data_IF_034591279031
#
_entry.id   IF_034591279031
#
_cell.length_a   1.000
_cell.length_b   1.000
_cell.length_c   1.000
_cell.angle_alpha   90.00
_cell.angle_beta   90.00
_cell.angle_gamma   90.00
#
_symmetry.space_group_name_H-M   'P 1'
#
loop_
_entity.id
_entity.type
_entity.pdbx_description
1 polymer ?
#
# COMPACT_ATOMS: atom_id res chain seq x y z
N UNK A 1 1.14 -11.25 20.74
CA UNK A 1 2.10 -9.99 20.72
C UNK A 1 2.57 -10.37 22.35
N UNK A 2 4.22 -9.90 22.49
CA UNK A 2 5.42 -10.08 22.93
C UNK A 2 4.73 -8.90 23.96
N UNK A 3 5.45 -9.41 25.35
CA UNK A 3 5.55 -7.79 26.19
C UNK A 3 6.47 -6.83 25.47
N UNK A 4 7.18 -7.23 24.96
CA UNK A 4 8.58 -5.73 23.93
C UNK A 4 7.17 -4.99 23.25
N UNK A 5 6.35 -5.81 22.30
CA UNK A 5 5.74 -5.52 21.03
C UNK A 5 4.86 -4.40 22.08
N UNK A 6 3.70 -4.96 23.09
CA UNK A 6 3.10 -3.87 23.91
C UNK A 6 3.39 -2.71 24.36
N UNK A 7 4.96 -2.96 24.85
CA UNK A 7 5.79 -1.57 25.39
C UNK A 7 6.08 -0.10 24.28
N UNK A 8 6.32 -1.09 23.24
CA UNK A 8 6.87 0.01 21.78
C UNK A 8 4.44 0.87 20.94
N UNK A 9 4.12 -0.06 20.99
CA UNK A 9 3.02 0.50 20.95
C UNK A 9 1.96 1.59 22.02
N UNK A 10 2.24 1.05 23.56
CA UNK A 10 2.01 2.25 24.65
C UNK A 10 3.13 3.53 24.09
N UNK A 11 4.11 3.25 24.13
CA UNK A 11 5.40 4.13 23.52
C UNK A 11 5.11 4.97 22.44
N UNK A 12 4.32 4.30 21.33
CA UNK A 12 4.07 5.22 20.31
C UNK A 12 2.63 5.96 20.11
N UNK A 13 2.07 5.24 21.29
CA UNK A 13 0.62 6.15 21.17
C UNK A 13 0.58 7.41 22.81
N UNK A 14 1.53 7.39 23.32
CA UNK A 14 2.19 8.42 23.98
C UNK A 14 2.94 9.52 23.56
N UNK A 15 3.05 9.39 22.58
CA UNK A 15 3.79 10.51 21.14
C UNK A 15 2.71 11.02 20.81
N UNK A 16 1.16 10.87 20.90
CA UNK A 16 -0.09 11.67 20.66
C UNK A 16 -0.10 12.75 21.25
N UNK A 17 0.15 12.65 22.17
CA UNK A 17 -0.37 13.96 23.50
C UNK A 17 0.19 15.65 23.07
N UNK A 18 1.60 15.60 22.49
CA UNK A 18 2.17 16.96 21.89
C UNK A 18 1.79 17.31 20.64
N UNK A 19 1.19 16.38 19.48
CA UNK A 19 0.86 16.52 18.11
C UNK A 19 -0.32 16.54 17.88
N UNK A 20 -0.76 17.48 17.18
CA UNK A 20 -1.71 17.87 16.81
C UNK A 20 -2.40 17.39 15.39
N UNK A 21 -1.55 16.44 14.75
CA UNK A 21 -1.78 15.78 13.86
C UNK A 21 -0.76 14.48 13.55
N UNK A 22 -1.33 13.43 13.04
CA UNK A 22 -0.83 12.08 13.28
C UNK A 22 -0.88 11.84 11.35
N UNK A 23 -0.28 11.01 11.14
CA UNK A 23 0.12 9.78 9.93
C UNK A 23 -0.34 9.13 9.75
N UNK A 24 -1.46 8.08 9.09
CA UNK A 24 -1.55 6.69 9.21
C UNK A 24 -1.47 6.34 7.64
N UNK A 25 -0.27 5.69 7.19
CA UNK A 25 0.02 5.33 6.16
C UNK A 25 -0.51 3.25 5.87
N UNK A 26 -1.08 2.84 5.19
CA UNK A 26 -1.89 1.53 5.26
C UNK A 26 -1.94 0.95 4.24
N UNK A 27 -1.07 -0.48 3.83
CA UNK A 27 -1.72 -0.74 2.42
C UNK A 27 -3.28 -1.24 2.53
N UNK A 28 -3.87 -2.24 1.78
CA UNK A 28 -5.23 -2.52 1.09
C UNK A 28 -5.04 -4.03 1.76
N UNK A 29 -4.68 -4.63 0.18
CA UNK A 29 -4.61 -6.54 0.06
C UNK A 29 -3.80 -7.23 1.04
N UNK A 30 -4.75 -7.76 1.45
CA UNK A 30 -3.83 -8.48 3.06
C UNK A 30 -3.56 -7.71 4.22
N UNK A 31 -3.89 -6.35 3.83
CA UNK A 31 -3.56 -5.76 5.17
C UNK A 31 -4.84 -4.86 5.67
N UNK A 32 -5.84 -3.93 5.14
CA UNK A 32 -7.00 -3.74 5.43
C UNK A 32 -7.79 -4.78 4.75
N UNK A 33 -7.62 -5.56 3.83
CA UNK A 33 -8.72 -6.57 3.31
C UNK A 33 -7.87 -8.18 3.04
N UNK A 34 -8.83 -8.90 3.67
CA UNK A 34 -8.25 -10.36 2.66
C UNK A 34 -8.09 -10.51 1.56
N UNK A 35 -7.41 -11.26 1.09
CA UNK A 35 -6.97 -11.68 -0.82
C UNK A 35 -8.50 -12.10 -1.09
N UNK A 36 -9.20 -11.92 -2.36
CA UNK A 36 -10.04 -12.39 -2.72
C UNK A 36 -9.92 -12.74 -4.45
N UNK A 37 -10.50 -13.77 -5.04
CA UNK A 37 -10.23 -14.24 -6.21
C UNK A 37 -11.02 -13.19 -7.50
N UNK A 38 -12.08 -12.33 -7.23
CA UNK A 38 -12.19 -11.29 -7.16
C UNK A 38 -12.25 -9.67 -6.51
N UNK A 39 -11.18 -9.11 -7.07
CA UNK A 39 -10.67 -8.16 -6.72
C UNK A 39 -11.73 -7.00 -6.24
N UNK A 40 -12.54 -7.21 -6.84
CA UNK A 40 -13.68 -6.14 -6.41
C UNK A 40 -14.39 -6.64 -5.37
N UNK A 41 -14.51 -7.61 -4.78
CA UNK A 41 -15.17 -8.21 -3.41
C UNK A 41 -13.89 -7.96 -2.73
N UNK A 42 -12.75 -7.80 -2.51
CA UNK A 42 -11.99 -7.85 -1.40
C UNK A 42 -11.96 -6.28 -0.56
N UNK A 43 -13.48 -6.80 0.49
CA UNK A 43 -14.00 -5.29 1.29
C UNK A 43 -12.85 -5.63 2.29
N UNK A 44 -12.45 -5.17 3.03
CA UNK A 44 -11.86 -4.95 4.17
C UNK A 44 -12.70 -5.44 5.62
N UNK A 45 -11.94 -6.60 6.56
CA UNK A 45 -12.25 -7.13 7.57
C UNK A 45 -13.00 -6.45 8.57
N UNK A 46 -14.06 -6.98 9.28
CA UNK A 46 -15.09 -6.82 10.15
C UNK A 46 -14.30 -6.13 10.75
N UNK A 47 -15.05 -5.00 11.40
CA UNK A 47 -14.52 -4.07 12.66
C UNK A 47 -13.40 -2.85 11.58
N UNK A 48 -12.97 -3.28 10.81
CA UNK A 48 -11.69 -1.89 10.39
C UNK A 48 -12.25 -0.47 9.43
N UNK A 49 -13.75 -1.03 8.90
CA UNK A 49 -14.27 0.48 8.57
C UNK A 49 -14.76 1.35 9.61
N UNK A 50 -15.39 1.14 10.43
CA UNK A 50 -16.18 1.42 11.62
C UNK A 50 -14.70 2.30 12.60
N UNK A 51 -13.36 1.55 12.53
CA UNK A 51 -12.46 1.95 13.17
C UNK A 51 -11.70 3.00 12.30
N UNK A 52 -11.55 2.95 11.09
CA UNK A 52 -11.16 3.89 10.39
C UNK A 52 -12.21 5.32 10.40
N UNK A 53 -13.39 5.12 10.11
CA UNK A 53 -14.32 6.08 10.09
C UNK A 53 -14.17 6.96 11.62
N UNK A 54 -13.77 6.23 13.01
CA UNK A 54 -13.94 6.93 13.87
C UNK A 54 -12.37 8.07 13.75
N UNK A 55 -11.48 7.00 13.48
CA UNK A 55 -9.99 8.07 13.33
C UNK A 55 -10.21 9.37 12.15
N UNK A 56 -11.18 9.33 10.95
CA UNK A 56 -11.60 10.02 10.14
C UNK A 56 -12.25 11.41 10.72
N UNK A 57 -13.10 10.97 11.64
CA UNK A 57 -14.06 11.93 12.66
C UNK A 57 -13.56 12.92 13.27
N UNK A 58 -12.34 12.65 13.59
CA UNK A 58 -11.18 13.34 14.16
C UNK A 58 -10.80 14.35 13.60
N UNK A 59 -10.64 14.14 12.36
CA UNK A 59 -9.43 15.46 11.40
C UNK A 59 -8.56 15.61 12.12
N UNK A 60 -7.74 14.91 12.71
CA UNK A 60 -6.52 14.66 13.29
C UNK A 60 -5.31 14.13 12.53
N UNK A 61 -5.69 13.07 12.04
CA UNK A 61 -5.49 11.84 11.54
C UNK A 61 -5.06 12.20 9.74
N UNK A 62 -4.10 12.22 8.82
CA UNK A 62 -3.88 11.94 7.60
C UNK A 62 -3.76 10.54 7.18
N UNK A 63 -4.97 10.07 6.76
CA UNK A 63 -4.95 8.29 6.42
C UNK A 63 -4.79 8.54 4.87
N UNK A 64 -3.45 7.34 4.54
CA UNK A 64 -3.05 7.32 3.50
C UNK A 64 -3.29 5.88 2.71
N UNK A 65 -4.15 5.67 2.00
CA UNK A 65 -3.72 4.17 1.68
C UNK A 65 -2.67 3.93 0.59
N UNK A 66 -1.62 3.28 0.79
CA UNK A 66 -0.63 2.91 -0.37
C UNK A 66 -0.95 1.67 -0.79
N UNK A 67 -1.20 1.29 -2.17
CA UNK A 67 -1.56 -0.07 -2.84
C UNK A 67 -1.28 -0.31 -3.86
N UNK A 68 -0.78 -1.63 -4.33
CA UNK A 68 -0.70 -1.85 -5.90
C UNK A 68 -1.75 -1.86 -6.77
N UNK A 69 -3.03 -1.70 -5.90
CA UNK A 69 -3.97 -1.66 -7.43
C UNK A 69 -4.29 0.03 -7.98
N UNK A 70 -4.62 0.24 -8.95
CA UNK A 70 -5.40 1.45 -9.27
C UNK A 70 -6.18 2.10 -8.23
N UNK A 71 -5.41 3.38 -7.96
CA UNK A 71 -6.46 4.38 -6.75
C UNK A 71 -7.85 4.32 -6.60
N UNK A 72 -8.73 4.59 -8.11
CA UNK A 72 -10.03 4.68 -8.41
C UNK A 72 -10.64 3.34 -7.45
N UNK A 73 -9.71 2.31 -7.43
CA UNK A 73 -10.64 0.95 -7.41
C UNK A 73 -11.27 0.99 -5.70
N UNK A 74 -9.89 2.24 -5.03
CA UNK A 74 -10.25 1.35 -3.06
C UNK A 74 -11.41 2.44 -2.52
N UNK A 75 -11.42 3.54 -3.11
CA UNK A 75 -12.49 4.16 -2.45
C UNK A 75 -13.74 3.55 -2.43
N UNK A 76 -14.58 2.87 -3.39
CA UNK A 76 -15.95 1.94 -3.42
C UNK A 76 -15.45 0.95 -2.47
N UNK A 77 -14.35 0.21 -1.97
CA UNK A 77 -14.55 -1.15 -1.41
C UNK A 77 -14.45 -0.62 -0.24
N UNK A 78 -13.17 0.20 0.19
CA UNK A 78 -13.39 0.89 1.73
C UNK A 78 -14.35 1.43 2.18
N UNK A 79 -15.47 2.19 1.19
CA UNK A 79 -16.25 2.77 1.84
C UNK A 79 -16.65 3.53 2.88
N UNK A 80 -15.61 4.56 3.16
CA UNK A 80 -15.88 5.39 4.25
C UNK A 80 -16.46 6.46 3.76
N UNK A 81 -17.27 7.13 4.95
CA UNK A 81 -18.04 8.58 4.24
C UNK A 81 -17.05 9.81 3.50
N UNK A 82 -16.21 9.62 4.00
CA UNK A 82 -15.22 10.65 3.11
C UNK A 82 -14.18 10.04 2.51
N UNK A 83 -13.97 10.52 1.66
CA UNK A 83 -12.93 9.88 0.36
C UNK A 83 -11.01 10.20 1.38
N UNK A 84 -10.43 9.27 1.17
CA UNK A 84 -8.64 9.29 2.02
C UNK A 84 -7.69 9.63 0.72
N UNK A 85 -7.19 10.09 0.89
CA UNK A 85 -5.77 10.06 -0.36
C UNK A 85 -5.46 8.41 -0.63
N UNK A 86 -5.43 7.93 -2.26
CA UNK A 86 -4.56 6.97 -1.96
C UNK A 86 -3.36 7.21 -3.30
N UNK A 87 -2.22 5.97 -2.57
CA UNK A 87 -1.19 6.64 -3.88
C UNK A 87 -1.17 4.32 -4.63
N UNK A 88 -1.58 4.64 -5.31
CA UNK A 88 -2.25 3.42 -6.15
C UNK A 88 -0.77 2.79 -7.00
N UNK A 89 -0.89 1.83 -7.70
CA UNK A 89 0.18 1.38 -8.54
C UNK A 89 1.50 1.35 -7.80
N UNK A 90 1.63 1.24 -7.11
CA UNK A 90 2.68 1.09 -6.06
C UNK A 90 3.40 2.39 -5.39
N UNK A 91 2.32 3.64 -5.90
CA UNK A 91 3.37 4.96 -5.92
C UNK A 91 3.38 6.33 -6.93
N UNK A 92 2.91 5.19 -8.15
CA UNK A 92 2.91 5.72 -9.20
C UNK A 92 1.62 6.48 -9.54
N UNK A 93 0.58 6.56 -9.20
CA UNK A 93 -0.31 7.07 -8.94
C UNK A 93 -1.12 7.79 -7.57
N UNK A 94 -1.64 9.08 -7.53
CA UNK A 94 -1.42 9.72 -6.61
C UNK A 94 -2.87 10.27 -6.70
N UNK A 95 -4.40 9.74 -6.27
CA UNK A 95 -5.47 10.55 -5.65
C UNK A 95 -5.93 11.17 -4.51
N UNK A 96 -5.76 12.20 -4.66
CA UNK A 96 -6.72 13.20 -3.40
C UNK A 96 -7.83 12.92 -2.70
N UNK A 97 -8.22 13.36 -2.00
CA UNK A 97 -9.57 13.43 -1.43
C UNK A 97 -10.39 14.29 -2.48
N UNK A 98 -9.75 15.35 -3.18
CA UNK A 98 -10.65 16.43 -3.54
C UNK A 98 -11.12 15.60 -5.12
N UNK A 99 -10.30 14.46 -5.54
CA UNK A 99 -10.50 13.82 -6.84
C UNK A 99 -9.55 14.31 -7.85
N UNK A 100 -8.62 14.96 -7.07
CA UNK A 100 -7.17 15.40 -8.10
C UNK A 100 -6.39 14.26 -8.47
N UNK A 101 -6.18 14.08 -9.14
CA UNK A 101 -5.02 12.62 -9.75
C UNK A 101 -4.01 13.21 -10.32
N UNK A 102 -2.73 12.45 -10.02
CA UNK A 102 -1.63 12.49 -10.27
C UNK A 102 -1.16 11.84 -10.44
N UNK A 103 -0.27 11.76 -11.73
CA UNK A 103 0.69 10.98 -12.39
C UNK A 103 2.06 10.60 -12.27
N UNK A 104 2.63 9.93 -12.45
CA UNK A 104 4.14 10.10 -12.46
C UNK A 104 4.67 10.06 -13.74
N UNK A 105 5.47 10.89 -14.23
CA UNK A 105 5.93 10.82 -15.49
C UNK A 105 7.11 9.75 -15.98
N UNK A 106 7.17 9.09 -16.78
CA UNK A 106 7.98 8.17 -17.02
C UNK A 106 8.64 8.57 -18.35
N UNK A 107 9.92 8.60 -18.06
CA UNK A 107 11.13 8.61 -19.60
C UNK A 107 10.13 8.30 -20.69
N UNK A 108 10.09 8.60 -21.75
CA UNK A 108 9.98 8.54 -23.08
C UNK A 108 10.17 7.03 -23.56
N UNK A 109 11.73 6.79 -23.10
CA UNK A 109 11.80 5.54 -23.40
C UNK A 109 11.48 4.27 -23.00
N UNK A 110 10.99 4.35 -21.64
CA UNK A 110 10.45 3.50 -20.96
C UNK A 110 8.86 3.19 -21.57
N UNK A 111 8.22 4.06 -21.39
CA UNK A 111 6.78 4.69 -22.03
C UNK A 111 6.64 3.66 -23.17
N UNK A 112 7.91 4.28 -24.04
CA UNK A 112 7.62 3.20 -25.84
C UNK A 112 8.08 2.06 -25.92
N UNK A 113 8.71 1.72 -24.39
CA UNK A 113 9.28 0.16 -24.55
C UNK A 113 7.99 -0.80 -23.98
N UNK A 114 7.25 0.00 -22.83
CA UNK A 114 6.22 -0.77 -22.03
C UNK A 114 5.09 -1.04 -23.46
N UNK A 115 4.55 0.39 -24.09
CA UNK A 115 4.09 0.10 -24.82
C UNK A 115 4.28 -1.36 -26.08
N UNK A 116 5.60 -1.12 -26.65
CA UNK A 116 5.73 -1.97 -27.25
C UNK A 116 5.91 -3.87 -27.00
N UNK A 117 6.00 -3.92 -25.68
CA UNK A 117 6.09 -4.84 -25.46
C UNK A 117 4.60 -5.67 -24.92
N UNK A 118 3.61 -4.38 -24.46
CA UNK A 118 2.25 -4.87 -24.81
C UNK A 118 1.54 -4.86 -25.89
N UNK A 119 2.04 -4.58 -27.49
CA UNK A 119 1.87 -4.98 -28.46
C UNK A 119 2.25 -5.82 -28.88
N UNK A 120 3.40 -6.55 -28.39
CA UNK A 120 3.51 -7.71 -28.79
C UNK A 120 2.84 -8.69 -28.16
N UNK A 121 2.98 -9.05 -27.27
CA UNK A 121 2.01 -9.83 -26.59
C UNK A 121 0.32 -9.85 -26.82
N UNK A 122 0.03 -8.72 -27.30
CA UNK A 122 -1.37 -8.74 -27.45
C UNK A 122 -1.69 -9.51 -29.02
N UNK A 123 -0.42 -9.58 -29.55
CA UNK A 123 -0.80 -10.27 -30.72
C UNK A 123 -0.01 -11.88 -30.73
N UNK A 124 0.56 -11.68 -29.79
CA UNK A 124 0.81 -13.42 -29.22
C UNK A 124 -0.38 -14.75 -28.81
N UNK A 125 -0.35 -15.98 -29.07
CA UNK A 125 -1.75 -16.49 -28.53
C UNK A 125 -1.85 -16.28 -26.39
N UNK A 126 -1.06 -15.44 -26.09
CA UNK A 126 -1.38 -15.36 -25.04
C UNK A 126 -1.80 -13.70 -24.11
N UNK A 127 -2.52 -13.46 -25.73
CA UNK A 127 -2.71 -11.90 -25.43
C UNK A 127 -4.07 -11.54 -24.27
N UNK A 128 -5.04 -12.84 -24.36
CA UNK A 128 -5.78 -12.76 -22.98
C UNK A 128 -5.37 -12.60 -21.92
N UNK A 129 -4.50 -12.61 -21.59
CA UNK A 129 -3.56 -13.19 -20.43
C UNK A 129 -3.08 -11.87 -20.05
N UNK A 130 -2.71 -10.66 -20.80
CA UNK A 130 -2.13 -9.66 -20.87
C UNK A 130 -3.04 -8.77 -19.81
N UNK A 131 -2.62 -8.16 -18.81
CA UNK A 131 -2.84 -6.67 -18.03
C UNK A 131 -2.23 -5.39 -18.28
N UNK A 132 -2.47 -4.41 -18.80
CA UNK A 132 -1.92 -3.56 -18.85
C UNK A 132 -2.33 -2.39 -17.81
N UNK A 133 -1.33 -1.46 -17.31
CA UNK A 133 -1.60 -0.40 -16.29
C UNK A 133 -0.33 0.59 -16.98
N UNK A 134 -0.63 1.76 -16.62
CA UNK A 134 0.01 2.90 -17.06
C UNK A 134 1.26 3.11 -16.76
N UNK A 135 2.14 2.04 -15.87
CA UNK A 135 3.24 2.08 -15.44
C UNK A 135 3.93 0.31 -15.56
N UNK A 136 3.54 -0.61 -15.80
CA UNK A 136 3.19 -1.73 -15.91
C UNK A 136 2.63 -2.37 -16.98
N UNK A 137 3.45 -3.76 -17.62
CA UNK A 137 2.59 -4.73 -18.55
C UNK A 137 2.81 -6.03 -17.67
N UNK A 138 1.90 -7.00 -17.63
CA UNK A 138 1.37 -8.37 -16.39
C UNK A 138 1.12 -9.20 -17.70
N UNK A 139 1.97 -10.20 -17.17
CA UNK A 139 1.10 -11.38 -17.71
C UNK A 139 0.75 -12.64 -17.15
N UNK A 140 -0.11 -12.78 -16.72
CA UNK A 140 -0.79 -14.19 -15.99
C UNK A 140 -1.24 -15.05 -16.34
N UNK A 141 -0.70 -16.30 -15.33
CA UNK A 141 -0.94 -17.54 -16.05
C UNK A 141 -1.83 -18.38 -14.77
N UNK A 142 -3.14 -17.34 -13.88
CA UNK A 142 -3.88 -18.35 -12.91
C UNK A 142 -4.33 -19.16 -13.62
N UNK A 143 -5.05 -20.23 -13.20
CA UNK A 143 -5.57 -20.96 -13.82
C UNK A 143 -5.26 -21.82 -15.07
N UNK A 144 -3.85 -21.71 -15.35
CA UNK A 144 -3.70 -22.66 -16.92
C UNK A 144 -2.87 -23.81 -15.99
N UNK A 145 -3.22 -24.85 -17.04
CA UNK A 145 -2.20 -26.15 -16.43
C UNK A 145 -0.69 -26.12 -16.35
N UNK A 146 -0.26 -26.63 -15.37
CA UNK A 146 1.00 -26.92 -15.13
C UNK A 146 2.53 -26.40 -16.15
N UNK A 147 2.13 -27.51 -17.68
CA UNK A 147 2.73 -27.32 -18.93
C UNK A 147 2.70 -25.84 -19.43
N UNK A 148 1.33 -25.31 -19.62
CA UNK A 148 1.11 -23.76 -20.23
C UNK A 148 1.67 -22.52 -19.20
N UNK A 149 1.51 -23.25 -18.18
CA UNK A 149 1.70 -22.11 -16.88
C UNK A 149 3.49 -21.50 -17.33
N UNK A 150 4.58 -22.64 -16.93
CA UNK A 150 5.24 -23.03 -17.79
C UNK A 150 5.98 -21.86 -19.09
N UNK A 151 5.22 -22.39 -20.33
CA UNK A 151 5.41 -21.72 -21.71
C UNK A 151 4.86 -19.99 -21.07
N UNK A 152 4.16 -19.66 -20.59
CA UNK A 152 3.30 -18.32 -20.50
C UNK A 152 5.05 -17.53 -19.86
N UNK A 153 4.94 -17.82 -18.71
CA UNK A 153 6.70 -18.02 -17.88
C UNK A 153 7.81 -17.32 -18.14
N UNK A 154 7.82 -18.50 -19.63
CA UNK A 154 9.10 -18.42 -20.05
C UNK A 154 9.21 -17.42 -21.20
N UNK A 155 7.92 -17.23 -21.65
CA UNK A 155 7.53 -16.00 -22.83
C UNK A 155 7.51 -15.14 -22.50
N UNK A 156 7.38 -14.64 -21.42
CA UNK A 156 7.07 -13.46 -20.35
C UNK A 156 8.53 -12.88 -20.25
N UNK A 157 9.00 -14.12 -19.11
CA UNK A 157 10.66 -13.91 -18.70
C UNK A 157 11.85 -13.46 -20.16
N UNK A 158 11.23 -14.38 -21.25
CA UNK A 158 12.10 -14.14 -22.44
C UNK A 158 11.79 -12.70 -23.02
N UNK A 159 10.76 -11.75 -23.10
CA UNK A 159 10.81 -10.58 -22.72
C UNK A 159 10.75 -9.48 -22.08
N UNK A 160 10.62 -9.72 -21.11
CA UNK A 160 10.43 -8.51 -20.12
C UNK A 160 12.09 -8.63 -19.53
N UNK A 161 13.02 -9.30 -19.34
CA UNK A 161 14.03 -9.56 -18.93
C UNK A 161 15.07 -8.51 -19.49
N UNK A 162 14.86 -8.21 -20.42
CA UNK A 162 15.85 -7.63 -21.76
C UNK A 162 15.45 -5.83 -21.10
N UNK A 163 14.50 -6.24 -21.06
CA UNK A 163 14.01 -4.61 -21.06
C UNK A 163 13.84 -4.54 -19.78
N UNK A 164 13.40 -4.92 -18.42
CA UNK A 164 14.21 -4.33 -17.31
C UNK A 164 15.98 -4.08 -16.97
N UNK A 165 16.85 -4.65 -17.77
CA UNK A 165 18.02 -5.09 -17.52
C UNK A 165 18.32 -3.64 -18.23
N UNK A 166 18.01 -3.21 -19.34
CA UNK A 166 18.33 -2.31 -20.17
C UNK A 166 18.09 -0.54 -19.63
N UNK A 167 16.55 -1.12 -19.10
CA UNK A 167 15.98 0.43 -18.82
C UNK A 167 15.55 0.48 -17.33
N UNK A 168 16.14 -0.90 -16.31
CA UNK A 168 16.48 -0.42 -15.02
C UNK A 168 14.92 -0.71 -14.50
N UNK A 169 13.92 -1.41 -15.12
CA UNK A 169 12.92 -1.63 -14.44
C UNK A 169 12.61 -2.90 -13.94
N UNK A 170 11.83 -2.76 -12.95
CA UNK A 170 11.17 -3.59 -12.00
C UNK A 170 10.57 -4.83 -12.35
N UNK A 171 11.19 -6.40 -12.34
CA UNK A 171 10.33 -7.26 -12.84
C UNK A 171 10.27 -8.20 -11.71
N UNK A 172 8.98 -7.97 -11.20
CA UNK A 172 8.25 -8.56 -10.22
C UNK A 172 7.29 -10.04 -10.35
N UNK A 173 7.73 -10.98 -9.75
CA UNK A 173 7.57 -12.13 -10.03
C UNK A 173 6.51 -12.37 -8.78
N UNK A 174 5.53 -12.90 -9.30
CA UNK A 174 4.32 -13.44 -8.27
C UNK A 174 3.22 -14.51 -7.95
N UNK A 175 2.36 -15.23 -7.72
CA UNK A 175 1.93 -16.12 -7.48
C UNK A 175 1.68 -16.86 -9.01
N UNK A 176 0.80 -16.54 -9.59
CA UNK A 176 0.48 -16.65 -10.87
C UNK A 176 0.74 -15.63 -12.29
N UNK A 177 1.68 -14.99 -12.05
CA UNK A 177 2.18 -13.89 -12.83
C UNK A 177 3.53 -13.53 -12.80
N UNK A 178 3.40 -12.82 -13.84
CA UNK A 178 5.26 -11.64 -14.29
C UNK A 178 4.32 -10.59 -14.21
N UNK A 179 5.24 -8.66 -13.65
CA UNK A 179 5.02 -7.64 -14.20
C UNK A 179 6.17 -7.14 -14.22
N UNK A 180 6.72 -6.80 -15.17
CA UNK A 180 7.10 -5.67 -15.86
C UNK A 180 6.90 -4.15 -15.44
N UNK A 181 7.74 -3.28 -14.32
CA UNK A 181 7.09 -2.53 -13.55
C UNK A 181 8.16 -1.00 -14.18
N UNK A 182 7.52 0.16 -13.84
CA UNK A 182 8.54 1.26 -14.14
C UNK A 182 7.74 2.22 -13.22
N UNK A 183 8.82 2.98 -12.64
CA UNK A 183 8.26 4.50 -11.54
C UNK A 183 8.64 4.05 -10.23
N UNK A 184 7.89 4.28 -9.90
CA UNK A 184 7.89 4.37 -7.67
C UNK A 184 7.73 2.83 -7.48
N UNK A 185 8.06 2.86 -6.06
CA UNK A 185 7.95 1.99 -5.41
C UNK A 185 7.26 2.22 -4.21
N UNK A 186 6.63 1.19 -3.27
CA UNK A 186 5.70 2.09 -2.02
C UNK A 186 6.64 2.80 -1.16
N UNK A 187 8.00 2.66 -1.23
CA UNK A 187 8.90 3.24 -0.78
C UNK A 187 9.24 4.97 -1.03
N UNK A 188 9.45 4.87 -1.97
CA UNK A 188 9.50 6.06 -2.91
C UNK A 188 8.54 6.84 -2.32
N UNK A 189 6.82 6.34 -2.15
CA UNK A 189 6.35 7.32 -1.90
C UNK A 189 5.53 7.73 -0.89
N UNK A 190 6.38 6.63 0.34
CA UNK A 190 6.17 6.67 1.49
C UNK A 190 7.40 8.35 1.85
N UNK A 191 8.12 8.34 1.37
CA UNK A 191 9.60 9.36 1.43
C UNK A 191 8.96 10.64 0.81
N UNK A 192 7.92 10.66 -0.28
CA UNK A 192 7.23 12.02 -0.97
C UNK A 192 5.99 11.99 0.32
N UNK A 193 5.29 11.20 0.77
CA UNK A 193 4.52 11.73 2.22
C UNK A 193 4.95 12.58 3.00
N UNK A 194 6.03 11.19 3.78
CA UNK A 194 6.76 11.87 5.09
C UNK A 194 7.56 13.29 4.80
N UNK A 195 7.83 14.01 3.14
CA UNK A 195 8.20 15.14 3.14
C UNK A 195 7.62 15.92 3.44
N UNK A 196 6.00 15.88 3.37
CA UNK A 196 5.09 16.76 3.12
C UNK A 196 4.49 16.66 4.74
N UNK A 197 5.21 16.30 5.51
CA UNK A 197 4.69 15.86 7.08
C UNK A 197 5.92 16.37 7.70
N UNK A 198 5.24 17.20 9.11
CA UNK A 198 6.38 17.43 10.15
C UNK A 198 6.97 16.65 10.81
N UNK A 199 8.38 17.05 11.07
CA UNK A 199 9.33 15.91 11.39
C UNK A 199 8.83 14.93 12.93
N UNK A 200 8.40 16.11 13.94
CA UNK A 200 7.79 15.35 15.10
C UNK A 200 6.05 15.02 15.09
N UNK A 201 5.48 14.84 14.00
CA UNK A 201 4.32 13.86 13.77
C UNK A 201 4.60 12.26 13.90
N UNK A 202 3.62 12.29 15.16
CA UNK A 202 3.26 10.84 15.02
C UNK A 202 2.55 10.16 13.46
N UNK A 203 3.58 8.99 12.96
CA UNK A 203 3.31 8.13 11.52
C UNK A 203 3.45 6.71 12.19
N UNK A 204 2.31 6.19 11.21
CA UNK A 204 2.42 4.64 11.10
C UNK A 204 2.35 3.88 9.63
N UNK A 205 2.96 3.03 9.51
CA UNK A 205 2.81 1.98 7.81
C UNK A 205 2.75 0.89 8.18
N UNK A 206 1.68 0.43 8.14
CA UNK A 206 1.06 -0.72 8.16
C UNK A 206 1.13 -1.27 6.83
N UNK A 207 1.40 -2.65 6.78
CA UNK A 207 1.30 -3.56 5.34
C UNK A 207 1.75 -5.29 5.68
N UNK A 208 1.47 -5.85 4.46
CA UNK A 208 1.64 -7.40 4.82
C UNK A 208 2.89 -8.49 3.81
N UNK A 209 3.09 -7.45 2.52
CA UNK A 209 4.09 -8.03 1.64
C UNK A 209 5.16 -7.65 1.54
N UNK A 210 6.06 -8.37 0.64
CA UNK A 210 7.53 -7.57 0.45
C UNK A 210 7.35 -6.87 -0.10
N UNK A 211 6.41 -6.39 -0.94
CA UNK A 211 6.45 -4.47 -1.41
C UNK A 211 6.14 -3.78 -0.44
N UNK A 212 5.93 -4.00 0.66
CA UNK A 212 5.76 -2.96 1.88
C UNK A 212 7.18 -2.67 2.87
N UNK A 213 8.13 -3.68 2.59
CA UNK A 213 9.17 -3.40 3.14
C UNK A 213 10.10 -2.40 2.69
N UNK A 214 9.94 -2.11 1.33
CA UNK A 214 10.81 -0.42 1.33
C UNK A 214 9.57 0.42 1.69
N UNK A 215 8.78 0.40 1.76
CA UNK A 215 7.91 1.19 3.02
C UNK A 215 8.56 1.56 3.96
N UNK A 216 8.42 0.43 4.92
CA UNK A 216 8.88 0.12 6.46
C UNK A 216 10.54 0.64 6.46
N UNK A 217 11.12 0.82 5.33
CA UNK A 217 12.79 0.63 5.59
C UNK A 217 12.66 2.69 5.27
N UNK A 218 11.35 3.22 4.32
CA UNK A 218 11.53 4.55 4.45
C UNK A 218 10.93 5.15 5.48
N UNK A 219 10.28 4.73 6.56
CA UNK A 219 9.98 4.79 7.70
C UNK A 219 11.39 4.66 8.99
N UNK A 220 11.94 4.33 8.81
CA UNK A 220 12.54 3.61 10.05
C UNK A 220 13.34 4.56 10.63
N UNK A 221 13.26 5.17 12.34
CA UNK A 221 13.29 6.47 12.83
C UNK A 221 12.76 7.23 12.80
N UNK A 222 11.53 7.29 11.66
CA UNK A 222 10.68 8.26 11.68
C UNK A 222 9.49 7.97 12.25
N UNK A 223 8.79 6.93 12.63
CA UNK A 223 7.71 6.15 12.95
C UNK A 223 7.68 4.66 13.13
N UNK A 224 6.18 4.04 13.71
CA UNK A 224 6.38 2.93 13.84
C UNK A 224 5.30 2.32 12.48
N UNK A 225 6.66 1.09 11.96
CA UNK A 225 6.00 0.44 10.46
C UNK A 225 5.76 -1.04 11.16
N UNK A 226 4.49 -1.10 10.93
CA UNK A 226 3.94 -2.78 11.59
C UNK A 226 3.82 -3.83 10.25
N UNK A 227 4.18 -4.69 10.14
CA UNK A 227 3.82 -6.04 9.60
C UNK A 227 2.44 -7.00 9.77
N UNK A 228 1.92 -6.81 9.07
CA UNK A 228 -0.07 -7.11 9.53
C UNK A 228 -0.50 -8.32 8.27
N UNK A 229 0.18 -9.81 9.39
CA UNK A 229 -0.23 -10.67 8.66
C UNK A 229 -0.35 -12.26 9.20
N UNK A 230 -1.36 -13.08 8.86
CA UNK A 230 -1.21 -14.25 9.78
C UNK A 230 -0.02 -14.71 10.37
N UNK A 231 0.61 -14.75 9.96
CA UNK A 231 2.33 -15.69 10.10
C UNK A 231 3.41 -14.58 10.33
N UNK A 232 4.07 -14.71 10.97
CA UNK A 232 5.63 -13.70 11.46
C UNK A 232 6.50 -14.17 9.98
N UNK A 233 6.80 -12.89 9.31
CA UNK A 233 7.99 -13.78 7.77
C UNK A 233 9.57 -12.69 8.71
N UNK A 234 10.49 -12.93 7.95
CA UNK A 234 11.41 -11.79 7.78
C UNK A 234 11.09 -10.45 7.46
N UNK A 235 10.85 -9.56 8.40
CA UNK A 235 10.76 -7.84 7.70
C UNK A 235 11.63 -6.96 8.65
N UNK A 236 11.59 -5.93 7.93
CA UNK A 236 12.26 -4.53 8.05
C UNK A 236 11.01 -3.72 9.38
N UNK A 237 9.74 -4.27 9.38
CA UNK A 237 8.53 -3.53 10.35
C UNK A 237 9.25 -3.95 12.10
N UNK A 238 8.88 -3.08 12.34
CA UNK A 238 9.14 -3.07 14.39
C UNK A 238 7.85 -3.86 14.82
N UNK A 239 7.05 -4.26 14.59
CA UNK A 239 6.14 -4.83 15.15
C UNK A 239 5.29 -5.78 14.08
N UNK A 240 4.53 -6.96 14.26
CA UNK A 240 3.99 -7.81 13.89
C UNK A 240 2.56 -7.47 14.47
N UNK A 241 1.17 -7.54 13.69
CA UNK A 241 0.33 -7.49 13.87
C UNK A 241 -1.16 -9.04 13.11
N UNK A 242 -1.40 -9.73 13.78
CA UNK A 242 -2.42 -10.74 13.24
C UNK A 242 -4.25 -9.79 12.67
N UNK A 243 -3.88 -9.90 11.40
CA UNK A 243 -5.56 -9.91 11.12
C UNK A 243 -6.69 -10.59 11.39
N UNK A 244 -7.95 -10.35 11.69
CA UNK A 244 -8.14 -9.13 12.06
C UNK A 244 -7.95 -8.04 13.08
N UNK A 245 -8.24 -9.21 14.37
CA UNK A 245 -8.47 -8.55 15.50
C UNK A 245 -7.50 -7.66 16.32
N UNK A 246 -5.77 -8.30 16.41
CA UNK A 246 -4.87 -7.74 16.24
C UNK A 246 -5.24 -6.01 15.66
N UNK A 247 -5.23 -6.06 14.73
CA UNK A 247 -5.52 -4.87 13.59
C UNK A 247 -6.81 -3.97 14.30
N UNK A 248 -7.82 -4.61 14.38
CA UNK A 248 -8.90 -3.63 14.82
C UNK A 248 -8.83 -3.06 15.98
N UNK A 249 -8.09 -3.97 17.00
CA UNK A 249 -7.66 -3.51 18.11
C UNK A 249 -6.36 -1.98 18.36
N UNK A 250 -5.59 -2.41 17.43
CA UNK A 250 -4.54 -1.22 17.28
C UNK A 250 -5.29 -0.27 16.47
N UNK A 251 -6.25 -0.36 15.45
CA UNK A 251 -6.69 0.92 14.81
C UNK A 251 -7.94 2.27 16.19
N UNK A 252 -8.00 1.46 16.76
CA UNK A 252 -9.09 1.48 18.17
C UNK A 252 -8.42 2.07 18.96
N UNK A 253 -7.21 1.67 18.92
CA UNK A 253 -6.35 2.54 20.47
C UNK A 253 -5.89 3.48 19.65
N UNK A 254 -5.68 3.25 18.57
CA UNK A 254 -5.20 4.52 17.19
C UNK A 254 -6.56 6.16 17.90
N UNK A 255 -7.40 5.65 17.51
CA UNK A 255 -8.94 6.55 18.02
C UNK A 255 -8.87 7.13 19.16
N UNK A 256 -8.69 6.36 20.69
CA UNK A 256 -8.76 6.15 21.47
C UNK A 256 -7.78 7.48 22.64
N UNK A 257 -6.53 7.59 21.39
CA UNK A 257 -4.75 8.18 22.03
C UNK A 257 -5.34 9.46 21.39
N UNK A 258 -6.22 9.88 20.07
CA UNK A 258 -6.57 10.40 19.88
C UNK A 258 -7.69 11.59 20.75
N UNK A 259 -8.41 11.41 21.19
CA UNK A 259 -9.38 11.40 22.40
C UNK A 259 -8.47 11.76 23.44
N UNK A 260 -8.03 11.22 23.79
CA UNK A 260 -6.77 11.72 25.20
C UNK A 260 -6.06 12.96 24.97
N UNK A 261 -5.58 12.88 23.89
CA UNK A 261 -5.07 13.93 23.50
C UNK A 261 -5.10 15.47 22.85
N UNK A 262 -6.36 15.35 22.75
CA UNK A 262 -7.62 16.38 22.71
C UNK A 262 -7.82 16.83 24.45
N UNK A 263 -8.27 16.15 25.21
CA UNK A 263 -8.75 16.13 26.52
C UNK A 263 -7.55 16.61 27.01
N UNK A 264 -6.25 16.49 26.65
CA UNK A 264 -4.99 16.70 27.43
C UNK A 264 -4.21 17.83 26.90
N UNK A 265 -4.90 19.04 26.04
CA UNK A 265 -4.30 20.07 25.18
C UNK A 265 -5.52 20.85 24.74
N UNK A 266 -6.76 21.39 26.00
CA UNK A 266 -8.13 22.07 25.40
C UNK A 266 -7.69 23.46 24.18
N UNK A 267 -6.40 23.75 24.37
CA UNK A 267 -5.78 24.94 23.51
C UNK A 267 -5.72 24.49 22.20
N UNK A 268 -6.09 23.66 21.66
CA UNK A 268 -6.09 22.91 20.36
C UNK A 268 -7.28 23.11 19.98
N UNK A 269 -8.39 22.75 20.27
CA UNK A 269 -9.60 22.71 19.62
C UNK A 269 -10.30 23.99 19.44
N UNK A 270 -9.64 25.29 19.40
CA UNK A 270 -9.93 26.48 19.03
C UNK A 270 -9.11 27.69 17.84
N UNK A 271 -9.53 26.79 16.28
CA UNK A 271 -9.28 28.10 15.62
C UNK A 271 -9.47 26.96 14.23
#
# INVERSE_FOLDING_TARGET
>A
MTSRDSKAIDCFFRSFAPSRRRLLLIDYDGTLAPFHIDRFRAVPWPGIRPALQLIQNRNSTRIVVVTGRPAAEIAPLLGLAEPVEVWGLHGFERLHPDGRRELQDLPRPVRRKLDQLAAALRRDSFGALLEEKPNSVVLHWRGAAPGEAKQIEQRARALFQPAAQALALELLPFEAGLELRAGRDKGAAVKIILSEYAECAPVACLGDDITDEAAFRALQGRGLSVLVRPELRETAADLWLRPPDELVDFLSRWSAAESEAVRSNPAAAGH
#
